data_IF_059479524107
#
_entry.id   IF_059479524107
#
_cell.length_a   1.000
_cell.length_b   1.000
_cell.length_c   1.000
_cell.angle_alpha   90.00
_cell.angle_beta   90.00
_cell.angle_gamma   90.00
#
_symmetry.space_group_name_H-M   'P 1'
#
loop_
_entity.id
_entity.type
_entity.pdbx_description
1 polymer ?
#
# COMPACT_ATOMS: atom_id res chain seq x y z
N UNK A 1 2.26 29.15 5.45
CA UNK A 1 3.31 28.69 5.90
C UNK A 1 3.83 27.77 4.31
N UNK A 2 5.20 27.99 4.20
CA UNK A 2 5.45 27.28 2.93
C UNK A 2 5.25 25.93 2.92
N UNK A 3 4.89 25.02 2.09
CA UNK A 3 4.17 23.73 1.97
C UNK A 3 5.95 23.06 1.13
N UNK A 4 6.19 22.30 2.41
CA UNK A 4 7.64 22.29 2.39
C UNK A 4 7.50 20.75 1.03
N UNK A 5 8.70 20.37 0.13
CA UNK A 5 8.62 19.66 -0.98
C UNK A 5 9.60 18.59 -0.50
N UNK A 6 9.36 17.51 -0.57
CA UNK A 6 10.11 16.93 -0.34
C UNK A 6 10.82 16.17 -1.38
N UNK A 7 12.23 16.39 -1.92
CA UNK A 7 12.78 16.48 -2.90
C UNK A 7 13.76 14.84 -3.12
N UNK A 8 12.55 13.50 -3.89
CA UNK A 8 13.20 12.78 -4.14
C UNK A 8 14.29 12.91 -5.62
N UNK A 9 14.08 13.80 -6.53
CA UNK A 9 15.03 13.94 -7.60
C UNK A 9 14.72 15.51 -7.62
N UNK A 10 16.15 15.74 -7.55
CA UNK A 10 16.32 17.77 -7.84
C UNK A 10 16.13 17.97 -9.26
N UNK A 11 16.41 17.11 -10.42
CA UNK A 11 16.03 17.41 -11.51
C UNK A 11 14.75 16.34 -11.86
N UNK A 12 13.97 16.28 -10.79
CA UNK A 12 12.57 15.22 -11.46
C UNK A 12 11.56 16.63 -11.89
N UNK A 13 10.59 16.18 -12.88
CA UNK A 13 9.99 17.01 -13.78
C UNK A 13 8.43 16.93 -13.56
N UNK A 14 8.00 16.23 -12.61
CA UNK A 14 6.34 15.96 -11.64
C UNK A 14 6.86 15.89 -10.08
N UNK A 15 5.70 16.97 -9.38
CA UNK A 15 5.51 17.00 -8.00
C UNK A 15 4.29 16.25 -7.98
N UNK A 16 4.15 14.54 -7.24
CA UNK A 16 3.41 14.20 -6.72
C UNK A 16 2.68 14.72 -5.47
N UNK A 17 1.31 15.18 -5.42
CA UNK A 17 0.72 15.73 -4.18
C UNK A 17 -0.13 13.99 -3.48
N UNK A 18 0.17 14.12 -2.52
CA UNK A 18 -0.33 13.08 -1.66
C UNK A 18 -1.71 13.44 -1.02
N UNK A 19 -2.85 13.33 -1.22
CA UNK A 19 -3.84 13.96 -0.38
C UNK A 19 -4.19 13.04 0.79
N UNK A 20 -4.77 13.23 2.59
CA UNK A 20 -5.27 12.31 3.32
C UNK A 20 -4.35 10.96 3.99
N UNK A 21 -3.17 11.76 3.48
CA UNK A 21 -1.84 10.48 3.98
C UNK A 21 -2.35 9.70 5.05
N UNK A 22 -1.91 8.79 5.54
CA UNK A 22 -1.96 7.02 6.41
C UNK A 22 -3.21 7.20 6.58
N UNK A 23 -4.29 7.21 5.92
CA UNK A 23 -5.77 6.68 6.07
C UNK A 23 -5.89 5.43 6.64
N UNK A 24 -7.08 4.91 7.45
CA UNK A 24 -7.39 3.46 8.40
C UNK A 24 -6.69 2.41 7.30
N UNK A 25 -6.30 1.45 7.72
CA UNK A 25 -5.93 0.07 7.03
C UNK A 25 -5.56 -1.16 7.61
N UNK A 26 -6.59 -2.15 6.69
CA UNK A 26 -7.19 -3.32 7.22
C UNK A 26 -7.59 -3.14 8.56
N UNK A 27 -8.99 -2.75 8.38
CA UNK A 27 -9.46 -2.44 9.89
C UNK A 27 -10.12 -3.29 10.58
N UNK A 28 -10.06 -3.88 11.59
CA UNK A 28 -10.22 -5.34 12.30
C UNK A 28 -11.06 -4.81 13.29
N UNK A 29 -12.85 -5.13 13.06
CA UNK A 29 -13.72 -4.90 14.15
C UNK A 29 -13.92 -6.49 14.49
N UNK A 30 -13.29 -6.83 15.90
CA UNK A 30 -13.75 -7.60 16.95
C UNK A 30 -15.25 -7.47 17.19
N UNK A 31 -16.31 -8.04 16.96
CA UNK A 31 -17.46 -7.94 17.49
C UNK A 31 -17.56 -8.25 19.09
N UNK A 32 -16.46 -7.68 19.89
CA UNK A 32 -16.87 -7.33 21.62
C UNK A 32 -16.39 -6.42 22.14
N UNK A 33 -16.61 -5.17 22.17
CA UNK A 33 -16.61 -3.79 22.31
C UNK A 33 -17.49 -3.03 22.39
N UNK A 34 -18.44 -2.82 23.17
CA UNK A 34 -20.00 -2.44 23.26
C UNK A 34 -19.86 -0.99 22.69
N UNK A 35 -19.89 -0.16 21.89
CA UNK A 35 -20.33 1.04 20.65
C UNK A 35 -20.71 2.16 22.20
N UNK A 36 -19.74 2.85 22.99
CA UNK A 36 -20.35 4.20 23.32
C UNK A 36 -20.05 5.40 22.00
N UNK A 37 -20.91 5.78 21.38
CA UNK A 37 -21.00 6.46 20.43
C UNK A 37 -20.68 7.84 21.28
N UNK A 38 -19.84 8.77 20.61
CA UNK A 38 -19.30 10.17 21.06
C UNK A 38 -18.92 10.48 19.82
N UNK A 39 -20.52 11.35 19.46
CA UNK A 39 -20.82 12.53 18.08
C UNK A 39 -19.55 13.48 18.71
N UNK A 40 -18.36 13.74 17.95
CA UNK A 40 -17.38 14.64 18.42
C UNK A 40 -17.45 15.76 16.95
N UNK A 41 -18.14 16.84 16.81
CA UNK A 41 -18.47 18.10 16.24
C UNK A 41 -17.52 18.09 15.15
N UNK A 42 -18.28 18.53 14.12
CA UNK A 42 -17.64 19.17 12.58
C UNK A 42 -16.30 20.07 13.30
N UNK A 43 -15.23 19.49 13.04
CA UNK A 43 -13.87 20.64 12.83
C UNK A 43 -13.03 20.08 11.69
N UNK A 44 -13.34 20.36 10.33
CA UNK A 44 -12.59 19.43 9.16
C UNK A 44 -11.14 19.59 9.53
N UNK A 45 -10.21 18.86 10.43
CA UNK A 45 -9.04 18.94 10.32
C UNK A 45 -8.49 18.99 8.89
N UNK A 46 -7.57 20.42 8.67
CA UNK A 46 -7.05 21.01 7.64
C UNK A 46 -6.23 19.60 7.09
N UNK A 47 -6.48 19.40 5.77
CA UNK A 47 -6.84 17.95 5.05
C UNK A 47 -5.05 17.88 4.87
N UNK A 48 -4.26 16.88 5.38
CA UNK A 48 -2.46 17.18 5.38
C UNK A 48 -2.42 16.33 4.04
N UNK A 49 -1.72 17.38 3.13
CA UNK A 49 -1.19 17.00 1.92
C UNK A 49 0.34 17.17 1.84
N UNK A 50 1.47 16.03 1.18
CA UNK A 50 2.54 15.77 1.08
C UNK A 50 2.49 15.88 -0.08
N UNK A 51 3.76 16.88 -0.54
CA UNK A 51 4.79 17.08 -2.35
C UNK A 51 5.75 16.46 -2.38
N UNK A 52 5.75 15.89 -3.13
CA UNK A 52 7.09 14.98 -3.52
C UNK A 52 7.67 15.35 -4.77
N UNK A 53 9.02 16.04 -5.12
CA UNK A 53 9.68 15.80 -6.27
C UNK A 53 9.85 14.71 -6.72
N UNK A 54 9.94 14.40 -8.48
CA UNK A 54 10.11 12.95 -8.92
C UNK A 54 10.56 12.97 -10.21
N UNK A 55 11.20 12.36 -10.59
CA UNK A 55 10.88 11.84 -11.83
C UNK A 55 10.02 11.21 -12.88
N UNK A 56 9.69 11.16 -13.64
CA UNK A 56 8.46 10.95 -14.37
C UNK A 56 9.12 9.65 -15.31
N UNK A 57 10.47 9.93 -15.90
CA UNK A 57 11.04 8.71 -16.31
C UNK A 57 11.40 6.84 -16.08
N UNK A 58 11.44 7.53 -14.50
CA UNK A 58 12.10 6.62 -13.11
C UNK A 58 10.41 5.69 -13.26
N UNK A 59 9.06 6.35 -12.77
CA UNK A 59 8.10 6.23 -12.21
C UNK A 59 7.31 5.48 -13.73
N UNK A 60 7.66 5.95 -14.99
CA UNK A 60 6.63 5.42 -16.12
C UNK A 60 7.21 4.28 -16.45
N UNK A 61 8.91 4.06 -16.26
CA UNK A 61 9.64 2.98 -16.88
C UNK A 61 9.54 1.76 -15.76
N UNK A 62 9.13 1.75 -14.67
CA UNK A 62 8.67 0.64 -13.59
C UNK A 62 7.08 0.82 -13.23
N UNK A 63 6.30 1.48 -13.52
CA UNK A 63 4.92 1.15 -13.68
C UNK A 63 3.82 1.77 -14.58
N UNK A 64 2.69 0.62 -15.58
CA UNK A 64 2.13 1.08 -16.33
C UNK A 64 1.18 2.28 -15.48
N UNK A 65 1.20 2.02 -14.52
CA UNK A 65 0.04 2.71 -14.08
C UNK A 65 0.68 4.00 -13.66
N UNK A 66 1.86 4.72 -13.40
CA UNK A 66 2.26 5.86 -13.30
C UNK A 66 2.70 6.74 -15.08
N UNK A 67 2.43 5.61 -15.67
CA UNK A 67 3.01 5.98 -17.57
C UNK A 67 1.60 6.11 -17.97
N UNK A 68 0.69 5.35 -17.35
CA UNK A 68 -1.04 5.98 -18.12
C UNK A 68 -1.29 7.30 -17.23
N UNK A 69 -0.93 7.26 -15.80
CA UNK A 69 -1.38 8.57 -15.20
C UNK A 69 -0.53 10.17 -15.54
N UNK A 70 0.82 9.48 -16.09
CA UNK A 70 0.98 10.99 -16.76
C UNK A 70 0.92 10.83 -17.97
N UNK A 71 0.63 10.05 -18.89
CA UNK A 71 0.34 9.86 -20.19
C UNK A 71 -1.40 10.99 -20.50
N UNK A 72 -2.15 11.50 -19.84
CA UNK A 72 -3.27 12.27 -19.64
C UNK A 72 -2.93 13.35 -20.87
N UNK A 73 -4.07 14.19 -21.05
CA UNK A 73 -4.13 15.29 -21.92
C UNK A 73 -3.60 16.16 -22.19
N UNK A 74 -2.58 16.11 -21.36
CA UNK A 74 -1.36 17.40 -21.18
C UNK A 74 -0.60 17.46 -22.01
N UNK A 75 -0.92 18.42 -23.31
CA UNK A 75 -0.28 18.53 -24.50
C UNK A 75 1.36 19.11 -24.19
N UNK A 76 2.34 17.96 -24.29
CA UNK A 76 3.80 18.03 -24.23
C UNK A 76 4.10 19.51 -25.23
N UNK A 77 3.37 20.07 -26.35
CA UNK A 77 3.45 21.61 -26.61
C UNK A 77 3.05 22.70 -26.07
N UNK A 78 2.86 22.91 -24.66
CA UNK A 78 3.08 24.17 -23.80
C UNK A 78 4.17 24.21 -23.59
N UNK A 79 5.17 24.57 -24.45
CA UNK A 79 6.59 25.43 -23.32
C UNK A 79 6.22 25.74 -22.35
N UNK A 80 6.93 24.85 -20.96
CA UNK A 80 6.88 25.52 -19.35
C UNK A 80 6.79 26.89 -19.49
N UNK A 81 5.91 28.01 -19.45
CA UNK A 81 5.95 29.27 -19.42
C UNK A 81 6.47 29.33 -17.90
N UNK A 82 7.43 29.33 -17.98
CA UNK A 82 8.66 30.08 -16.95
C UNK A 82 7.93 29.50 -15.44
N UNK A 83 8.39 27.77 -15.33
CA UNK A 83 8.96 27.45 -14.18
C UNK A 83 7.90 26.80 -13.35
N UNK A 84 6.95 26.19 -14.51
CA UNK A 84 5.46 25.21 -13.84
C UNK A 84 5.84 24.04 -13.80
N UNK A 85 6.23 23.35 -12.43
CA UNK A 85 6.06 21.83 -12.74
C UNK A 85 4.90 21.04 -12.91
N UNK A 86 4.88 20.03 -13.35
CA UNK A 86 3.90 19.12 -13.79
C UNK A 86 2.74 18.65 -11.94
N UNK A 87 1.64 18.81 -11.74
CA UNK A 87 1.16 18.15 -10.83
C UNK A 87 0.56 17.06 -10.25
N UNK A 88 0.51 15.98 -10.24
CA UNK A 88 -0.22 14.80 -10.05
C UNK A 88 -0.74 14.47 -8.65
N UNK A 89 -2.07 14.35 -8.79
CA UNK A 89 -2.70 13.51 -7.37
C UNK A 89 -2.96 12.46 -7.12
N UNK A 90 -2.95 12.04 -5.66
CA UNK A 90 -3.13 10.15 -5.09
C UNK A 90 -3.64 11.14 -3.42
N UNK A 91 -3.93 9.46 -2.80
CA UNK A 91 -4.84 9.98 -1.77
C UNK A 91 -4.24 8.71 -0.95
N UNK A 92 -4.89 8.81 0.20
CA UNK A 92 -5.22 8.20 1.13
C UNK A 92 -4.02 6.65 1.57
N UNK A 93 -2.86 6.94 0.60
CA UNK A 93 -1.65 6.36 1.35
C UNK A 93 -0.86 6.36 2.45
N UNK A 94 -0.18 5.38 3.28
CA UNK A 94 0.49 5.50 3.93
C UNK A 94 1.72 6.41 3.44
N UNK A 95 1.89 7.60 4.37
CA UNK A 95 2.98 7.90 3.65
C UNK A 95 4.61 7.48 3.75
N UNK A 96 4.51 6.98 4.62
CA UNK A 96 5.79 6.25 4.83
C UNK A 96 5.97 5.25 4.14
N UNK A 97 5.08 4.20 3.93
CA UNK A 97 4.98 3.72 2.08
C UNK A 97 5.11 3.98 1.06
N UNK A 98 4.67 5.15 0.75
CA UNK A 98 4.24 5.72 -0.62
C UNK A 98 5.45 6.08 -0.72
N UNK A 99 6.55 7.03 0.17
CA UNK A 99 7.97 7.14 -0.11
C UNK A 99 8.98 6.64 -0.39
N UNK A 100 8.66 5.54 0.92
CA UNK A 100 9.31 4.05 0.43
C UNK A 100 9.86 4.02 -0.89
N UNK A 101 8.26 3.29 -1.19
CA UNK A 101 8.53 3.27 -2.82
C UNK A 101 8.78 4.34 -3.86
N UNK A 102 8.55 5.56 -3.67
CA UNK A 102 9.14 6.09 -5.09
C UNK A 102 10.81 6.60 -4.71
N UNK A 103 11.11 6.38 -3.42
CA UNK A 103 12.56 5.82 -3.49
C UNK A 103 13.55 4.55 -3.84
N UNK A 104 12.82 3.50 -3.77
CA UNK A 104 12.79 2.39 -4.37
C UNK A 104 13.23 2.49 -6.01
N UNK A 105 11.90 3.25 -6.18
CA UNK A 105 11.66 3.34 -8.08
C UNK A 105 12.68 3.86 -8.91
N UNK A 106 13.68 5.24 -7.87
CA UNK A 106 14.29 6.04 -7.80
C UNK A 106 15.88 5.43 -7.58
N UNK A 107 15.78 4.28 -7.43
CA UNK A 107 17.00 3.70 -6.78
C UNK A 107 17.81 4.30 -5.88
N UNK A 108 17.54 4.84 -4.70
CA UNK A 108 17.93 5.51 -3.63
C UNK A 108 17.75 4.62 -2.50
N UNK A 109 18.51 3.17 -2.87
CA UNK A 109 18.70 2.38 -1.98
C UNK A 109 18.97 2.37 -0.62
N UNK A 110 19.93 3.40 -0.79
CA UNK A 110 20.52 4.35 1.05
C UNK A 110 19.23 4.33 1.92
N UNK A 111 18.57 4.70 1.13
CA UNK A 111 17.30 5.35 2.29
C UNK A 111 16.50 4.04 2.37
N UNK A 112 16.76 3.24 1.91
CA UNK A 112 15.31 1.37 2.27
C UNK A 112 16.06 1.05 3.55
N UNK A 113 15.17 1.12 4.36
CA UNK A 113 15.23 0.37 5.45
C UNK A 113 15.64 -1.08 5.31
N UNK A 114 16.67 -1.74 6.52
CA UNK A 114 17.22 -2.96 6.42
C UNK A 114 15.56 -4.04 6.99
N UNK A 115 14.63 -3.33 7.66
CA UNK A 115 13.47 -4.02 7.84
C UNK A 115 12.51 -3.43 8.38
N UNK A 116 11.37 -4.13 8.29
CA UNK A 116 9.96 -3.56 7.87
C UNK A 116 9.38 -4.41 9.15
N UNK A 117 8.60 -3.62 9.79
CA UNK A 117 7.17 -4.17 10.19
C UNK A 117 6.07 -4.87 9.13
N UNK A 118 5.77 -5.80 9.92
CA UNK A 118 4.47 -6.61 8.80
C UNK A 118 3.66 -5.56 8.69
N UNK A 119 2.98 -4.54 9.18
CA UNK A 119 2.10 -3.48 8.97
C UNK A 119 3.06 -2.49 7.42
N UNK A 120 3.73 -2.15 7.98
CA UNK A 120 4.86 -1.16 6.79
C UNK A 120 5.06 -2.32 5.45
N UNK A 121 5.17 -3.49 5.43
CA UNK A 121 5.48 -4.35 4.31
C UNK A 121 3.96 -4.59 3.73
N UNK A 122 2.89 -4.84 4.41
CA UNK A 122 1.74 -5.34 3.51
C UNK A 122 1.28 -3.85 3.32
N UNK A 123 1.23 -2.54 3.79
CA UNK A 123 0.95 -1.21 3.36
C UNK A 123 1.80 -0.91 1.87
N UNK A 124 3.50 -1.45 1.57
CA UNK A 124 4.01 -1.22 0.69
C UNK A 124 3.84 -2.33 -0.18
N UNK A 125 3.31 -2.83 -0.26
CA UNK A 125 2.56 -4.21 -1.20
C UNK A 125 1.32 -3.54 -1.92
N UNK A 126 0.71 -3.13 -0.98
CA UNK A 126 -0.46 -2.73 -1.54
C UNK A 126 -0.45 -1.52 -2.49
N UNK A 127 0.52 -0.60 -2.06
CA UNK A 127 0.78 0.69 -2.77
C UNK A 127 1.85 0.33 -3.88
N UNK A 128 2.56 -0.83 -3.73
CA UNK A 128 3.38 -1.58 -5.64
C UNK A 128 2.34 -2.12 -6.19
N UNK A 129 0.81 -2.70 -5.67
CA UNK A 129 0.33 -3.61 -6.38
C UNK A 129 -0.51 -2.87 -7.16
N UNK A 130 -0.98 -1.66 -6.30
CA UNK A 130 -1.78 -0.34 -7.02
C UNK A 130 -1.11 -0.44 -8.69
N UNK A 131 -0.19 0.65 -8.41
CA UNK A 131 0.60 0.98 -9.05
C UNK A 131 1.23 -0.01 -10.09
N UNK A 132 1.09 -1.22 -10.47
CA UNK A 132 1.69 -2.45 -10.87
C UNK A 132 3.13 -2.75 -11.06
N UNK A 133 3.46 -2.59 -10.07
CA UNK A 133 5.08 -2.57 -10.03
C UNK A 133 6.21 -3.47 -8.79
N UNK A 134 5.21 -4.16 -8.39
CA UNK A 134 5.75 -5.41 -6.96
C UNK A 134 6.69 -5.73 -7.15
N UNK A 135 7.23 -6.11 -8.60
CA UNK A 135 8.78 -6.62 -8.87
C UNK A 135 9.47 -5.99 -8.83
N UNK A 136 9.65 -4.65 -8.57
CA UNK A 136 10.79 -3.59 -8.33
C UNK A 136 10.72 -3.53 -6.53
N UNK A 137 9.56 -4.49 -6.18
CA UNK A 137 9.72 -4.38 -4.45
C UNK A 137 10.47 -5.61 -4.12
N UNK A 138 9.96 -6.50 -4.91
CA UNK A 138 10.40 -7.51 -4.38
C UNK A 138 11.79 -8.16 -4.11
N UNK A 139 12.79 -7.58 -5.07
CA UNK A 139 14.04 -7.74 -4.50
C UNK A 139 14.53 -7.53 -2.91
N UNK A 140 13.80 -6.59 -2.65
CA UNK A 140 13.90 -6.12 -0.69
C UNK A 140 12.66 -7.06 -0.09
N UNK A 141 11.84 -7.74 -1.01
CA UNK A 141 11.02 -8.49 0.24
C UNK A 141 11.33 -9.69 0.81
N UNK A 142 11.90 -10.19 -0.20
CA UNK A 142 12.99 -11.88 0.27
C UNK A 142 13.00 -11.41 2.00
N UNK A 143 14.30 -10.44 2.26
CA UNK A 143 15.36 -10.11 3.67
C UNK A 143 14.04 -9.67 4.31
N UNK A 144 12.99 -8.99 3.84
CA UNK A 144 11.98 -7.80 5.18
C UNK A 144 11.34 -9.69 5.46
N UNK A 145 10.99 -10.07 4.74
CA UNK A 145 9.71 -11.63 5.06
C UNK A 145 10.86 -12.32 5.58
N UNK A 146 12.08 -12.82 5.77
CA UNK A 146 13.14 -13.60 6.60
C UNK A 146 12.76 -13.16 7.32
N UNK A 147 13.09 -11.61 8.01
CA UNK A 147 13.11 -11.09 9.32
C UNK A 147 11.94 -10.80 10.02
N UNK A 148 10.60 -11.33 9.54
CA UNK A 148 9.43 -11.72 9.76
C UNK A 148 9.07 -12.73 10.78
N UNK A 149 9.52 -13.80 9.72
CA UNK A 149 9.61 -15.10 9.96
C UNK A 149 9.36 -15.82 11.43
N UNK A 150 10.17 -15.18 12.15
CA UNK A 150 10.25 -15.97 13.72
C UNK A 150 9.08 -15.35 14.55
N UNK A 151 7.99 -14.00 13.91
CA UNK A 151 7.10 -13.62 15.00
C UNK A 151 5.60 -13.79 13.62
N UNK A 152 5.69 -14.78 12.89
CA UNK A 152 4.43 -14.89 12.44
C UNK A 152 3.83 -15.55 12.98
N UNK A 153 2.27 -14.59 12.40
CA UNK A 153 1.03 -15.01 13.29
C UNK A 153 0.56 -16.62 12.86
N UNK A 154 0.08 -17.01 13.85
CA UNK A 154 -0.12 -18.46 14.02
C UNK A 154 -1.69 -19.11 14.01
N UNK A 155 -2.62 -17.51 14.29
CA UNK A 155 -3.81 -17.79 14.60
C UNK A 155 -5.03 -16.64 14.02
N UNK A 156 -5.81 -17.12 13.35
CA UNK A 156 -6.46 -16.03 13.11
C UNK A 156 -6.73 -14.65 13.48
N UNK A 157 -6.22 -13.46 12.59
CA UNK A 157 -6.23 -12.19 13.15
C UNK A 157 -6.16 -11.04 12.41
N UNK A 158 -5.91 -10.05 12.53
CA UNK A 158 -5.79 -8.86 11.64
C UNK A 158 -4.26 -9.23 11.10
N UNK A 159 -3.32 -9.41 11.78
CA UNK A 159 -1.76 -10.13 11.61
C UNK A 159 -2.03 -11.12 10.68
N UNK A 160 -2.52 -12.20 10.80
CA UNK A 160 -2.68 -13.30 9.61
C UNK A 160 -2.89 -12.39 8.35
N UNK A 161 -4.22 -11.82 9.03
CA UNK A 161 -4.26 -11.26 7.20
C UNK A 161 -3.53 -10.60 6.61
N UNK A 162 -2.46 -9.90 6.91
CA UNK A 162 -1.58 -8.90 6.66
C UNK A 162 -0.71 -9.99 5.89
N UNK A 163 -0.35 -11.14 6.80
CA UNK A 163 0.79 -11.84 6.32
C UNK A 163 0.60 -12.68 5.04
N UNK A 164 -1.04 -13.13 5.14
CA UNK A 164 -1.45 -13.85 3.97
C UNK A 164 -1.04 -12.91 2.73
N UNK A 165 -1.49 -11.31 3.21
CA UNK A 165 -1.47 -10.33 1.92
C UNK A 165 -0.08 -10.78 1.62
N UNK A 166 0.67 -10.02 2.47
CA UNK A 166 1.99 -10.00 2.02
C UNK A 166 3.18 -11.34 1.14
N UNK A 167 2.79 -12.66 1.50
CA UNK A 167 2.88 -13.81 1.46
C UNK A 167 2.39 -14.12 -0.33
N UNK A 168 1.33 -13.74 -0.56
CA UNK A 168 0.31 -13.68 -1.58
C UNK A 168 1.37 -12.49 -2.62
N UNK A 169 1.43 -11.35 -2.29
CA UNK A 169 1.54 -10.12 -3.74
C UNK A 169 3.43 -10.43 -3.74
N UNK A 170 3.77 -11.33 -3.04
CA UNK A 170 5.10 -11.22 -3.14
C UNK A 170 5.94 -12.69 -3.51
N UNK A 171 4.72 -14.18 -3.83
CA UNK A 171 4.66 -15.02 -4.33
C UNK A 171 5.38 -16.45 -2.91
N UNK A 172 5.38 -15.90 -2.16
CA UNK A 172 5.67 -16.64 -0.99
C UNK A 172 5.09 -18.23 -0.84
N UNK A 173 5.93 -19.17 -0.46
CA UNK A 173 5.26 -20.46 -0.32
C UNK A 173 4.22 -20.59 1.02
N UNK A 174 5.02 -19.22 1.76
CA UNK A 174 3.47 -19.43 3.20
C UNK A 174 2.43 -19.20 2.79
N UNK A 175 1.82 -18.79 2.03
CA UNK A 175 0.57 -18.12 1.39
C UNK A 175 -0.70 -19.26 1.82
N UNK A 176 -0.04 -20.58 1.48
CA UNK A 176 -0.93 -21.76 1.78
C UNK A 176 -1.38 -22.32 2.83
N UNK A 177 -0.45 -21.88 3.91
CA UNK A 177 -0.07 -22.00 5.40
C UNK A 177 -0.99 -20.87 5.74
N UNK A 178 -1.14 -19.77 5.68
CA UNK A 178 -1.60 -18.76 5.95
C UNK A 178 -3.40 -19.24 5.69
N UNK A 179 -3.66 -19.00 4.27
CA UNK A 179 -4.63 -19.14 4.33
C UNK A 179 -5.43 -20.43 5.20
N UNK A 180 -4.97 -21.58 5.01
CA UNK A 180 -5.63 -22.77 6.07
C UNK A 180 -5.77 -22.41 7.36
N UNK A 181 -4.75 -21.56 8.32
CA UNK A 181 -4.99 -20.83 9.11
C UNK A 181 -6.32 -20.03 9.29
N UNK A 182 -6.53 -19.30 8.73
CA UNK A 182 -7.84 -18.72 8.41
C UNK A 182 -9.31 -19.20 8.33
N UNK A 183 -9.06 -20.20 7.28
CA UNK A 183 -10.41 -21.02 7.06
C UNK A 183 -10.90 -21.78 8.24
N UNK A 184 -9.87 -22.35 8.82
CA UNK A 184 -10.13 -23.50 9.98
C UNK A 184 -10.78 -22.80 11.13
N UNK A 185 -9.91 -21.96 11.78
CA UNK A 185 -10.07 -20.82 12.64
C UNK A 185 -11.05 -20.19 12.52
N UNK A 186 -11.56 -19.23 11.45
CA UNK A 186 -12.47 -18.49 11.23
C UNK A 186 -13.74 -19.32 11.79
N UNK A 187 -14.87 -18.43 12.56
CA UNK A 187 -16.60 -18.40 12.79
C UNK A 187 -17.22 -17.84 11.74
N UNK A 188 -16.43 -17.24 10.73
CA UNK A 188 -17.28 -16.75 10.16
C UNK A 188 -16.54 -16.67 8.72
N UNK A 189 -17.35 -16.22 7.03
CA UNK A 189 -16.37 -16.09 5.83
C UNK A 189 -15.32 -15.57 6.25
N UNK A 190 -13.85 -15.64 5.94
CA UNK A 190 -12.73 -14.55 5.88
C UNK A 190 -13.09 -13.69 5.36
N UNK A 191 -13.05 -12.57 6.28
CA UNK A 191 -12.50 -10.93 5.47
C UNK A 191 -11.17 -10.89 5.30
N UNK A 192 -10.68 -10.27 3.86
CA UNK A 192 -9.88 -9.49 3.29
C UNK A 192 -9.49 -8.51 3.79
N UNK A 193 -10.42 -7.32 4.52
CA UNK A 193 -10.10 -6.47 5.38
C UNK A 193 -9.58 -4.90 4.29
N UNK A 194 -10.02 -5.65 3.10
CA UNK A 194 -9.80 -4.47 2.15
C UNK A 194 -8.38 -5.04 1.38
N UNK A 195 -7.84 -5.68 2.10
CA UNK A 195 -6.19 -5.83 1.17
C UNK A 195 -6.71 -6.09 0.05
N UNK A 196 -5.94 -6.40 -1.00
CA UNK A 196 -5.41 -7.03 -2.56
C UNK A 196 -5.53 -8.77 -2.69
N UNK A 197 -5.98 -8.92 -2.13
CA UNK A 197 -5.85 -10.36 -1.53
C UNK A 197 -7.10 -11.24 -2.89
N UNK A 198 -6.69 -11.72 -3.68
CA UNK A 198 -7.23 -12.76 -5.28
C UNK A 198 -8.71 -13.10 -4.59
N UNK A 199 -9.85 -12.95 -5.04
CA UNK A 199 -11.52 -12.97 -4.91
C UNK A 199 -11.62 -14.64 -4.59
N UNK A 200 -10.78 -15.59 -5.23
CA UNK A 200 -10.84 -17.09 -5.59
C UNK A 200 -10.34 -17.25 -4.05
N UNK A 201 -9.71 -16.63 -3.56
CA UNK A 201 -9.00 -17.37 -2.49
C UNK A 201 -10.44 -17.17 -1.05
N UNK A 202 -10.53 -15.61 -1.33
CA UNK A 202 -12.01 -15.31 -0.12
C UNK A 202 -13.05 -16.06 0.07
N UNK A 203 -13.85 -16.11 -1.51
CA UNK A 203 -15.11 -17.30 -2.23
C UNK A 203 -15.12 -18.37 -1.74
N UNK A 204 -14.35 -19.37 -1.57
CA UNK A 204 -14.35 -20.60 -1.30
C UNK A 204 -14.93 -21.35 0.17
N UNK A 205 -15.78 -20.47 0.54
CA UNK A 205 -16.39 -21.52 1.90
C UNK A 205 -16.26 -23.21 1.09
N UNK A 206 -15.80 -24.00 1.61
CA UNK A 206 -16.53 -25.33 1.74
C UNK A 206 -17.71 -25.69 1.49
N UNK A 207 -18.14 -26.37 0.14
CA UNK A 207 -19.10 -26.57 -0.07
C UNK A 207 -19.53 -28.13 0.46
N UNK A 208 -20.44 -27.07 1.97
CA UNK A 208 -20.43 -28.44 2.94
C UNK A 208 -21.45 -27.94 4.05
N UNK A 209 -22.19 -26.75 3.86
CA UNK A 209 -23.13 -26.24 5.32
C UNK A 209 -24.33 -25.92 3.84
N UNK A 210 -24.91 -27.20 3.93
CA UNK A 210 -26.50 -27.36 3.12
C UNK A 210 -26.62 -28.51 4.28
N UNK A 211 -27.99 -28.36 5.22
CA UNK A 211 -28.57 -28.90 6.01
C UNK A 211 -29.01 -30.62 5.48
N UNK A 212 -28.28 -30.95 6.19
CA UNK A 212 -28.53 -32.01 6.85
C UNK A 212 -28.43 -32.87 7.70
#
# INVERSE_FOLDING_TARGET
>A
MADDISVIDPEGEVIIILENPNAPFAAWNDTNKGEKGMERKDEQPESKVIRVRVSEKHLTLASPVFKKMFAGPWKESETPGEGKMKEVRTESWDEGAFLLLLNILHCRHRTVPRELSLEQLAKLAEIANYYDCIEAVKFFSDRWMELLMPTRPKQYSRNLMLWLWISWAFGSPDRSEAWMIAVKESKSPVRSLGLPIPSLVIGILPSGWIDF
#
